data_IF_142859122549
#
_entry.id   IF_142859122549
#
_cell.length_a   1.000
_cell.length_b   1.000
_cell.length_c   1.000
_cell.angle_alpha   90.00
_cell.angle_beta   90.00
_cell.angle_gamma   90.00
#
_symmetry.space_group_name_H-M   'P 1'
#
loop_
_entity.id
_entity.type
_entity.pdbx_description
1 polymer ?
#
# COMPACT_ATOMS: atom_id res chain seq x y z
N UNK A 1 20.02 -21.57 17.94
CA UNK A 1 19.44 -22.00 16.95
C UNK A 1 18.92 -20.88 15.60
N UNK A 2 18.81 -21.05 14.26
CA UNK A 2 18.26 -20.05 13.18
C UNK A 2 16.86 -19.88 13.64
N UNK A 3 16.35 -18.96 13.33
CA UNK A 3 14.71 -18.36 13.48
C UNK A 3 14.05 -18.78 12.27
N UNK A 4 13.04 -19.45 12.12
CA UNK A 4 12.33 -19.55 10.89
C UNK A 4 10.91 -18.66 10.39
N UNK A 5 10.71 -18.09 9.50
CA UNK A 5 10.12 -17.07 8.94
C UNK A 5 8.46 -17.58 9.85
N UNK A 6 8.34 -18.80 10.27
CA UNK A 6 6.60 -19.06 10.83
C UNK A 6 7.15 -18.48 12.53
N UNK A 7 8.41 -18.40 13.00
CA UNK A 7 8.58 -18.06 14.51
C UNK A 7 8.47 -16.60 14.59
N UNK A 8 8.29 -16.01 13.46
CA UNK A 8 8.14 -14.31 13.88
C UNK A 8 6.87 -13.74 13.09
N UNK A 9 6.55 -14.21 12.07
CA UNK A 9 5.58 -13.65 11.56
C UNK A 9 4.00 -13.98 12.37
N UNK A 10 3.03 -12.87 12.30
CA UNK A 10 1.89 -12.68 12.60
C UNK A 10 1.12 -13.56 12.44
N UNK A 11 0.52 -14.53 13.18
CA UNK A 11 -0.58 -15.30 12.84
C UNK A 11 -1.97 -14.85 12.14
N UNK A 12 -2.40 -15.33 11.46
CA UNK A 12 -4.23 -14.80 11.12
C UNK A 12 -3.88 -12.91 10.73
N UNK A 13 -2.93 -13.26 10.06
CA UNK A 13 -2.78 -11.09 9.25
C UNK A 13 -4.98 -10.81 9.29
N UNK A 14 -4.61 -9.59 9.33
CA UNK A 14 -5.96 -9.20 8.99
C UNK A 14 -5.77 -8.69 7.06
N UNK A 15 -7.20 -8.96 6.74
CA UNK A 15 -7.33 -9.56 5.36
C UNK A 15 -8.12 -8.63 4.95
N UNK A 16 -8.17 -8.37 3.25
CA UNK A 16 -9.03 -7.72 2.85
C UNK A 16 -9.46 -8.78 1.44
N UNK A 17 -10.74 -8.02 0.91
CA UNK A 17 -11.21 -8.44 -0.20
C UNK A 17 -10.81 -7.58 -1.36
N UNK A 18 -10.68 -8.33 -3.00
CA UNK A 18 -10.48 -7.43 -4.75
C UNK A 18 -11.63 -6.29 -4.33
N UNK A 19 -13.18 -6.94 -4.22
CA UNK A 19 -14.23 -6.05 -3.77
C UNK A 19 -14.17 -5.43 -2.50
N UNK A 20 -13.38 -4.88 -1.91
CA UNK A 20 -13.48 -3.94 -0.86
C UNK A 20 -13.36 -2.73 -1.37
N UNK A 21 -14.15 -1.51 -0.94
CA UNK A 21 -14.21 -0.12 -1.12
C UNK A 21 -12.17 0.25 -0.44
N UNK A 22 -11.48 1.21 -1.13
CA UNK A 22 -10.72 1.86 -0.91
C UNK A 22 -10.63 2.05 0.50
N UNK A 23 -11.78 2.93 0.58
CA UNK A 23 -11.86 3.59 2.00
C UNK A 23 -12.06 2.97 3.25
N UNK A 24 -12.42 1.64 2.97
CA UNK A 24 -12.13 0.88 4.20
C UNK A 24 -10.94 0.25 4.43
N UNK A 25 -10.11 -0.14 3.09
CA UNK A 25 -8.99 -0.03 3.42
C UNK A 25 -7.84 0.88 4.26
N UNK A 26 -7.99 1.89 3.65
CA UNK A 26 -7.27 3.23 4.14
C UNK A 26 -7.50 3.44 5.91
N UNK A 27 -8.92 3.16 6.17
CA UNK A 27 -9.19 3.19 7.50
C UNK A 27 -9.01 2.13 8.38
N UNK A 28 -8.36 0.95 7.49
CA UNK A 28 -8.42 -0.12 8.85
C UNK A 28 -7.11 -0.23 8.68
N UNK A 29 -6.20 0.24 7.91
CA UNK A 29 -4.81 0.48 7.86
C UNK A 29 -4.29 1.23 9.03
N UNK A 30 -5.07 2.35 8.89
CA UNK A 30 -5.48 3.61 9.84
C UNK A 30 -5.57 3.28 11.44
N UNK A 31 -6.68 2.40 11.47
CA UNK A 31 -7.17 2.23 12.95
C UNK A 31 -6.20 1.28 13.23
N UNK A 32 -5.54 0.08 12.67
CA UNK A 32 -4.73 -1.05 13.10
C UNK A 32 -3.57 -0.56 13.42
N UNK A 33 -3.41 0.71 12.61
CA UNK A 33 -1.89 0.85 12.59
C UNK A 33 -1.43 -0.14 11.96
N UNK A 34 -1.11 -0.83 10.80
CA UNK A 34 -0.43 -1.66 9.93
C UNK A 34 -0.51 -1.18 8.43
N UNK A 35 1.03 -1.47 8.00
CA UNK A 35 1.64 -0.48 6.58
C UNK A 35 1.06 -1.34 5.29
N UNK A 36 0.56 -2.77 5.69
CA UNK A 36 -0.30 -3.60 4.09
C UNK A 36 -0.86 -4.63 5.16
N UNK A 37 -2.21 -5.11 4.05
CA UNK A 37 -2.17 -6.45 4.37
C UNK A 37 -2.38 -6.88 2.77
N UNK A 38 -2.58 -8.44 3.38
CA UNK A 38 -2.95 -9.55 1.98
C UNK A 38 -4.44 -9.28 1.69
N UNK A 39 -4.28 -9.33 0.55
CA UNK A 39 -6.20 -9.61 -0.19
C UNK A 39 -6.24 -10.99 -0.84
N UNK A 40 -7.22 -11.37 -0.03
CA UNK A 40 -7.98 -12.81 -0.57
C UNK A 40 -9.14 -13.02 -1.04
N UNK A 41 -9.14 -14.10 -1.65
CA UNK A 41 -10.51 -14.45 -2.26
C UNK A 41 -11.84 -14.68 -1.38
N UNK A 42 -12.88 -15.27 -2.31
CA UNK A 42 -13.62 -15.72 -1.35
C UNK A 42 -13.77 -17.00 -0.90
N UNK A 43 -12.61 -17.70 -1.22
CA UNK A 43 -11.89 -19.74 -0.66
C UNK A 43 -11.22 -18.72 0.20
N UNK A 44 -10.62 -17.73 0.36
CA UNK A 44 -9.74 -17.38 1.13
C UNK A 44 -8.05 -17.30 0.68
N UNK A 45 -8.50 -17.86 -0.44
CA UNK A 45 -6.35 -18.05 -1.01
C UNK A 45 -6.15 -15.95 -1.32
N UNK A 46 -5.11 -15.92 -1.07
CA UNK A 46 -4.20 -15.09 -1.21
C UNK A 46 -3.98 -14.44 -2.88
N UNK A 47 -4.62 -13.55 -3.14
CA UNK A 47 -4.56 -12.88 -4.75
C UNK A 47 -4.14 -11.68 -5.04
N UNK A 48 -3.56 -11.32 -3.97
CA UNK A 48 -2.62 -9.74 -3.50
C UNK A 48 -1.97 -9.26 -2.34
N UNK A 49 -1.78 -8.02 -2.63
CA UNK A 49 -1.30 -7.59 -1.14
C UNK A 49 -1.44 -5.88 -1.60
N UNK A 50 -2.03 -5.46 -0.49
CA UNK A 50 -2.11 -3.81 -1.12
C UNK A 50 -1.56 -3.30 0.35
N UNK A 51 -0.93 -1.65 0.19
CA UNK A 51 -0.17 -1.18 1.20
C UNK A 51 -0.02 0.32 1.65
N UNK A 52 0.18 0.92 2.30
CA UNK A 52 -0.03 2.18 2.67
C UNK A 52 0.48 2.73 1.35
N UNK A 53 2.05 2.55 1.40
CA UNK A 53 2.25 3.19 -0.41
C UNK A 53 1.81 3.27 -1.78
N UNK A 54 1.04 2.14 -1.85
CA UNK A 54 0.05 1.97 -3.13
C UNK A 54 -1.03 3.00 -3.10
N UNK A 55 -1.72 2.88 -1.82
CA UNK A 55 -2.53 4.18 -1.23
C UNK A 55 -2.28 5.42 -1.60
N UNK A 56 -0.94 5.83 -1.54
CA UNK A 56 -0.47 7.39 -1.70
C UNK A 56 -0.40 7.91 -2.94
N UNK A 57 -0.85 6.52 -3.91
CA UNK A 57 -0.58 7.28 -5.55
C UNK A 57 -2.19 7.07 -6.11
N UNK A 58 -3.31 6.27 -5.47
CA UNK A 58 -4.85 6.24 -6.07
C UNK A 58 -5.71 7.44 -6.00
N UNK A 59 -5.04 8.25 -5.27
CA UNK A 59 -6.23 9.41 -4.95
C UNK A 59 -6.03 10.27 -6.37
N UNK A 60 -4.90 10.14 -7.33
CA UNK A 60 -4.49 11.06 -8.26
C UNK A 60 -4.86 10.70 -9.39
N UNK A 61 -5.07 9.66 -9.67
CA UNK A 61 -5.00 9.10 -11.21
C UNK A 61 -3.94 8.74 -11.48
N UNK A 62 -2.39 9.07 -11.40
CA UNK A 62 -1.21 9.47 -12.41
C UNK A 62 -0.31 8.78 -11.81
N UNK A 63 0.79 8.29 -12.70
CA UNK A 63 1.22 6.76 -12.31
C UNK A 63 2.65 7.84 -11.47
N UNK A 64 3.01 7.44 -10.47
CA UNK A 64 3.70 7.92 -9.09
C UNK A 64 5.29 8.12 -10.60
N UNK A 65 6.10 9.65 -10.01
CA UNK A 65 7.39 9.88 -10.30
C UNK A 65 8.67 8.52 -9.76
N UNK A 66 9.22 8.44 -10.59
CA UNK A 66 9.99 7.52 -9.67
C UNK A 66 11.15 8.29 -8.43
N UNK A 67 11.01 6.66 -7.31
CA UNK A 67 11.18 7.89 -6.19
C UNK A 67 12.63 6.49 -5.81
N UNK A 68 13.13 7.20 -4.61
CA UNK A 68 13.96 6.09 -3.70
C UNK A 68 13.36 6.87 -2.27
N UNK A 69 13.26 5.36 -1.27
CA UNK A 69 13.24 5.82 0.30
C UNK A 69 14.71 5.49 1.11
N UNK A 70 14.50 6.65 1.63
CA UNK A 70 16.06 7.05 1.87
C UNK A 70 15.76 7.48 3.81
N UNK A 71 16.40 6.89 4.88
CA UNK A 71 16.21 7.48 6.21
C UNK A 71 14.42 7.90 6.53
N UNK A 72 13.42 6.32 6.01
CA UNK A 72 12.30 6.93 6.38
C UNK A 72 12.01 8.22 5.37
N UNK A 73 12.51 8.93 4.43
CA UNK A 73 12.15 10.09 3.34
C UNK A 73 11.68 9.20 1.88
N UNK A 74 11.36 10.01 1.54
CA UNK A 74 10.97 9.99 0.05
C UNK A 74 11.73 10.38 -0.65
N UNK A 75 12.77 10.46 -2.05
CA UNK A 75 13.36 11.47 -2.61
C UNK A 75 13.26 10.96 -3.69
N UNK A 76 11.92 12.31 -4.61
CA UNK A 76 11.80 11.98 -6.16
C UNK A 76 13.25 11.68 -7.08
N UNK A 77 12.77 11.15 -7.83
CA UNK A 77 14.26 11.29 -9.02
C UNK A 77 13.84 12.36 -10.04
N UNK A 78 12.44 12.17 -9.78
CA UNK A 78 11.80 13.54 -10.79
C UNK A 78 11.28 14.87 -10.60
N UNK A 79 10.83 16.19 -11.46
CA UNK A 79 10.37 17.06 -10.23
C UNK A 79 8.99 16.64 -9.90
N UNK A 80 8.79 16.49 -8.80
CA UNK A 80 7.13 16.53 -8.69
C UNK A 80 5.97 17.58 -8.93
N UNK A 81 6.88 18.77 -9.55
CA UNK A 81 6.23 19.71 -9.34
C UNK A 81 5.61 19.66 -11.44
N UNK A 82 6.04 18.44 -12.01
CA UNK A 82 5.55 18.46 -12.99
C UNK A 82 4.13 17.61 -13.26
N UNK A 83 3.96 16.74 -12.20
CA UNK A 83 2.83 16.03 -11.64
C UNK A 83 1.43 16.79 -11.24
N UNK A 84 1.94 17.56 -10.45
CA UNK A 84 0.79 18.48 -10.08
C UNK A 84 0.30 19.48 -11.21
N UNK A 85 0.97 19.80 -12.30
CA UNK A 85 0.66 20.58 -13.53
C UNK A 85 -0.76 19.38 -14.14
N UNK A 86 -0.33 18.00 -14.45
CA UNK A 86 -0.89 17.14 -14.64
C UNK A 86 -2.42 17.01 -13.91
N UNK A 87 -2.42 16.91 -12.83
CA UNK A 87 -3.49 17.00 -12.06
C UNK A 87 -4.64 18.47 -12.31
N UNK A 88 -3.96 18.93 -12.36
CA UNK A 88 -4.85 20.34 -12.22
C UNK A 88 -5.24 20.67 -13.71
N UNK A 89 -5.39 19.55 -14.63
CA UNK A 89 -5.78 20.03 -16.05
C UNK A 89 -7.11 18.84 -16.73
N UNK A 90 -7.28 17.97 -15.28
CA UNK A 90 -7.95 16.92 -15.34
C UNK A 90 -9.63 17.31 -14.94
#
# INVERSE_FOLDING_TARGET
MPKTVADVMTRNPITTTPEAPITDVIKTLAERRISGLPVVDGAGKLVGIISETDLMWQETGVTPPAYIMLLDSVIYLENPGRYERDLHKA
#
